data_IF_428555638704
#
_entry.id   IF_428555638704
#
_cell.length_a   1.000
_cell.length_b   1.000
_cell.length_c   1.000
_cell.angle_alpha   90.00
_cell.angle_beta   90.00
_cell.angle_gamma   90.00
#
_symmetry.space_group_name_H-M   'P 1'
#
loop_
_entity.id
_entity.type
_entity.pdbx_description
1 polymer ?
#
# COMPACT_ATOMS: atom_id res chain seq x y z
N UNK A 1 29.02 -6.47 14.38
CA UNK A 1 29.49 -5.25 14.05
C UNK A 1 29.08 -4.38 13.09
N UNK A 2 28.52 -4.15 12.45
CA UNK A 2 27.79 -3.29 11.60
C UNK A 2 28.95 -2.65 11.09
N UNK A 3 29.21 -2.66 9.40
CA UNK A 3 30.33 -2.00 8.68
C UNK A 3 29.73 -0.16 8.39
N UNK A 4 31.06 0.46 8.82
CA UNK A 4 30.67 1.79 8.90
C UNK A 4 30.40 2.12 6.92
N UNK A 5 29.25 3.23 7.14
CA UNK A 5 28.61 3.34 6.16
C UNK A 5 29.40 4.83 5.55
N UNK A 6 30.03 4.47 4.34
CA UNK A 6 31.40 5.79 4.26
C UNK A 6 30.84 6.34 2.78
N UNK A 7 29.89 5.96 2.10
CA UNK A 7 28.77 6.42 1.02
C UNK A 7 27.92 5.98 0.58
N UNK A 8 27.11 6.92 -0.11
CA UNK A 8 25.49 6.23 -1.31
C UNK A 8 25.96 4.74 -1.91
N UNK A 9 26.94 4.62 -2.52
CA UNK A 9 27.40 3.27 -2.73
C UNK A 9 27.38 2.22 -1.83
N UNK A 10 27.70 2.26 -0.60
CA UNK A 10 27.56 1.64 0.37
C UNK A 10 26.67 0.99 1.07
N UNK A 11 25.64 2.05 1.23
CA UNK A 11 24.59 1.99 1.16
C UNK A 11 23.04 1.16 0.34
N UNK A 12 23.92 1.60 -0.87
CA UNK A 12 22.81 1.17 -2.17
C UNK A 12 23.38 -0.88 -1.57
N UNK A 13 24.79 -1.33 -1.78
CA UNK A 13 25.30 -2.25 -1.46
C UNK A 13 24.77 -3.06 -0.14
N UNK A 14 24.42 -2.28 0.82
CA UNK A 14 24.10 -2.80 1.89
C UNK A 14 22.87 -2.74 1.72
N UNK A 15 22.09 -2.07 0.73
CA UNK A 15 20.30 -2.31 0.90
C UNK A 15 20.49 -3.83 -0.24
N UNK A 16 21.31 -3.83 -1.16
CA UNK A 16 21.35 -5.36 -1.65
C UNK A 16 21.74 -6.19 -1.11
N UNK A 17 22.56 -6.15 0.07
CA UNK A 17 23.18 -6.99 0.89
C UNK A 17 21.70 -7.55 2.04
N UNK A 18 21.35 -6.71 2.68
CA UNK A 18 20.24 -7.11 3.34
C UNK A 18 18.79 -7.59 2.42
N UNK A 19 18.47 -7.34 1.46
CA UNK A 19 17.71 -8.04 0.57
C UNK A 19 17.76 -9.29 -0.25
N UNK A 20 19.24 -9.35 0.16
CA UNK A 20 19.89 -11.03 -0.41
C UNK A 20 19.82 -11.93 1.33
N UNK A 21 19.88 -11.24 2.31
CA UNK A 21 20.16 -11.95 3.54
C UNK A 21 18.43 -11.92 4.06
N UNK A 22 17.55 -11.09 3.53
CA UNK A 22 15.70 -11.18 3.74
C UNK A 22 15.30 -12.47 3.16
N UNK A 23 14.68 -13.27 4.48
CA UNK A 23 14.20 -14.33 4.42
C UNK A 23 12.53 -13.98 4.11
N UNK A 24 11.77 -13.27 3.52
CA UNK A 24 10.99 -12.57 2.92
C UNK A 24 11.18 -12.52 1.26
N UNK A 25 9.53 -12.93 0.58
CA UNK A 25 9.45 -12.99 -0.38
C UNK A 25 8.63 -11.31 -0.52
N UNK A 26 8.54 -9.88 -1.57
CA UNK A 26 7.98 -8.97 -1.68
C UNK A 26 6.54 -9.41 -2.52
N UNK A 27 5.78 -9.38 -2.97
CA UNK A 27 4.95 -9.51 -4.48
C UNK A 27 4.24 -8.37 -4.14
N UNK A 28 4.39 -7.12 -5.46
CA UNK A 28 3.64 -6.36 -5.26
C UNK A 28 2.74 -6.72 -6.85
N UNK A 29 1.13 -6.12 -6.24
CA UNK A 29 0.13 -6.57 -7.71
C UNK A 29 -0.57 -5.78 -7.97
N UNK A 30 -0.38 -4.57 -9.16
CA UNK A 30 -1.55 -4.03 -9.41
C UNK A 30 -2.30 -4.48 -10.27
N UNK A 31 -3.60 -4.46 -8.91
CA UNK A 31 -4.53 -4.92 -9.19
C UNK A 31 -5.96 -4.89 -10.38
N UNK A 32 -5.46 -3.15 -10.88
CA UNK A 32 -6.15 -2.75 -11.76
C UNK A 32 -5.58 -1.68 -12.21
N UNK A 33 -5.93 -0.78 -13.28
CA UNK A 33 -4.86 0.59 -14.03
C UNK A 33 -6.14 1.22 -14.01
N UNK A 34 -7.71 1.01 -13.36
CA UNK A 34 -8.92 1.88 -13.49
C UNK A 34 -8.39 2.46 -11.78
N UNK A 35 -8.92 4.38 -11.67
CA UNK A 35 -8.84 4.87 -10.66
C UNK A 35 -10.03 5.34 -10.64
N UNK A 36 -11.09 5.85 -9.19
CA UNK A 36 -12.09 6.69 -8.98
C UNK A 36 -11.54 8.08 -8.66
N UNK A 37 -10.31 8.16 -8.90
CA UNK A 37 -9.46 9.60 -8.87
C UNK A 37 -8.92 9.91 -10.25
N UNK A 38 -8.97 10.96 -10.61
CA UNK A 38 -8.26 11.31 -11.82
C UNK A 38 -7.03 12.88 -11.24
N UNK A 39 -6.17 12.42 -10.19
CA UNK A 39 -4.97 13.29 -9.72
C UNK A 39 -4.35 14.06 -10.90
N UNK A 40 -3.74 15.22 -10.91
CA UNK A 40 -3.10 16.39 -11.57
C UNK A 40 -2.11 15.90 -11.71
N UNK A 41 -1.01 15.82 -10.83
CA UNK A 41 0.17 15.09 -11.17
C UNK A 41 0.23 13.04 -11.29
N UNK A 42 -1.00 12.84 -11.43
CA UNK A 42 -0.82 11.12 -11.69
C UNK A 42 0.06 10.85 -12.73
N UNK A 43 1.53 9.78 -12.76
CA UNK A 43 2.17 9.04 -13.98
C UNK A 43 1.36 8.27 -14.34
N UNK A 44 0.57 7.25 -13.70
CA UNK A 44 -0.05 6.09 -14.58
C UNK A 44 -1.13 6.63 -15.27
N UNK A 45 -0.86 6.21 -16.49
CA UNK A 45 -1.91 5.66 -17.64
C UNK A 45 -2.92 4.96 -17.53
N UNK A 46 -4.28 5.88 -16.97
CA UNK A 46 -5.80 4.89 -16.50
C UNK A 46 -6.25 4.58 -17.55
N UNK A 47 -6.37 2.99 -17.59
CA UNK A 47 -6.76 2.02 -18.42
C UNK A 47 -8.10 1.88 -17.85
N UNK A 48 -8.13 0.32 -18.43
CA UNK A 48 -10.02 -0.29 -18.37
C UNK A 48 -9.82 -1.54 -17.89
N UNK A 49 -8.41 -1.79 -17.46
CA UNK A 49 -8.10 -3.24 -17.21
C UNK A 49 -8.18 -3.95 -15.64
N UNK A 50 -8.80 -4.95 -15.12
CA UNK A 50 -8.69 -5.64 -14.26
C UNK A 50 -7.94 -6.78 -14.53
N UNK A 51 -7.05 -7.11 -13.45
CA UNK A 51 -6.56 -8.54 -13.12
C UNK A 51 -7.97 -9.53 -12.77
N UNK A 52 -7.90 -10.50 -13.76
CA UNK A 52 -8.39 -11.57 -13.44
C UNK A 52 -7.95 -12.46 -12.72
N UNK A 53 -9.21 -13.32 -12.50
CA UNK A 53 -8.92 -15.04 -11.33
C UNK A 53 -8.11 -15.93 -11.65
N UNK A 54 -7.97 -16.14 -13.95
CA UNK A 54 -7.20 -16.61 -14.25
C UNK A 54 -5.25 -16.24 -13.88
N UNK A 55 -5.64 -15.32 -13.63
CA UNK A 55 -4.19 -15.04 -13.38
C UNK A 55 -3.42 -15.52 -11.85
N UNK A 56 -4.37 -15.98 -11.03
CA UNK A 56 -3.99 -16.18 -9.88
C UNK A 56 -3.11 -17.36 -9.49
N UNK A 57 -3.34 -18.76 -10.42
CA UNK A 57 -2.29 -19.95 -10.64
C UNK A 57 -0.55 -19.47 -10.96
N UNK A 58 -0.94 -18.44 -11.56
CA UNK A 58 0.70 -18.41 -12.21
C UNK A 58 1.00 -17.53 -10.47
N UNK A 59 0.63 -15.92 -9.68
CA UNK A 59 1.67 -16.11 -8.70
C UNK A 59 1.34 -17.38 -7.52
N UNK A 60 0.91 -18.50 -7.38
CA UNK A 60 0.94 -19.03 -6.73
C UNK A 60 2.10 -19.92 -7.04
N UNK A 61 2.42 -20.09 -8.31
CA UNK A 61 3.50 -21.09 -8.97
C UNK A 61 4.94 -20.14 -8.61
N UNK A 62 4.80 -19.01 -9.06
CA UNK A 62 5.70 -17.72 -8.87
C UNK A 62 6.31 -17.83 -7.06
N UNK A 63 5.12 -18.19 -6.11
CA UNK A 63 5.72 -18.24 -4.81
C UNK A 63 6.53 -19.41 -4.89
N UNK A 64 5.93 -21.09 -5.03
CA UNK A 64 6.62 -22.44 -5.31
C UNK A 64 8.03 -22.42 -5.56
N UNK A 65 7.60 -21.54 -6.96
CA UNK A 65 9.28 -21.07 -7.80
C UNK A 65 10.62 -20.57 -6.92
N UNK A 66 10.24 -19.68 -6.36
CA UNK A 66 11.00 -18.62 -5.25
C UNK A 66 11.27 -19.44 -3.71
N UNK A 67 10.42 -20.26 -3.84
CA UNK A 67 10.92 -21.02 -2.45
C UNK A 67 11.80 -22.03 -2.53
N UNK A 68 11.34 -22.60 -3.83
CA UNK A 68 12.24 -23.84 -4.17
C UNK A 68 13.44 -23.36 -4.56
N UNK A 69 13.97 -21.82 -5.04
CA UNK A 69 15.25 -21.36 -5.52
C UNK A 69 15.95 -20.67 -3.73
N UNK A 70 14.81 -20.28 -3.23
CA UNK A 70 15.43 -19.78 -2.16
C UNK A 70 14.93 -20.93 -0.76
N UNK A 71 15.68 -21.84 -0.15
CA UNK A 71 15.24 -22.19 1.30
C UNK A 71 15.00 -21.38 2.13
N UNK A 72 15.87 -20.70 2.56
CA UNK A 72 15.67 -20.06 3.59
C UNK A 72 14.24 -19.01 4.07
N UNK A 73 13.38 -18.62 2.72
CA UNK A 73 12.45 -17.80 2.46
C UNK A 73 11.27 -18.20 3.64
N UNK A 74 10.97 -17.81 4.19
CA UNK A 74 10.22 -18.19 6.10
C UNK A 74 8.67 -17.04 5.63
N UNK A 75 8.64 -16.02 4.86
CA UNK A 75 7.44 -15.44 4.58
C UNK A 75 7.20 -14.74 3.16
N UNK A 76 5.80 -14.66 2.89
CA UNK A 76 5.49 -13.96 1.67
C UNK A 76 4.50 -12.60 2.14
N UNK A 77 4.85 -11.33 1.66
CA UNK A 77 4.56 -10.10 1.77
C UNK A 77 3.81 -10.05 0.46
N UNK A 78 2.18 -9.74 0.37
CA UNK A 78 1.44 -9.08 -0.71
C UNK A 78 1.70 -7.82 -0.47
N UNK A 79 1.55 -6.48 -1.39
CA UNK A 79 1.30 -5.29 -1.91
C UNK A 79 0.22 -5.58 -2.43
N UNK A 80 -0.84 -5.12 -2.39
CA UNK A 80 -2.11 -4.69 -3.31
C UNK A 80 -1.86 -3.48 -3.38
N UNK A 81 -1.65 -2.93 -5.03
CA UNK A 81 -1.59 -1.65 -5.47
C UNK A 81 -2.65 -1.64 -7.08
N UNK A 82 -1.88 -0.43 -7.58
CA UNK A 82 -2.76 -0.23 -9.26
C UNK A 82 -3.22 1.06 -9.08
N UNK A 83 -4.16 1.20 -9.98
CA UNK A 83 -5.00 3.12 -10.26
C UNK A 83 -5.51 2.95 -8.78
N UNK A 84 -6.81 1.92 -8.34
CA UNK A 84 -6.98 1.89 -6.86
C UNK A 84 -7.60 0.59 -6.58
N UNK A 85 -6.57 0.08 -5.90
CA UNK A 85 -6.45 -1.78 -5.87
C UNK A 85 -7.93 -2.24 -5.40
N UNK A 86 -8.79 -1.59 -4.45
CA UNK A 86 -10.09 -1.99 -3.99
C UNK A 86 -11.09 -1.60 -4.88
N UNK A 87 -11.03 -1.20 -5.69
CA UNK A 87 -12.01 -1.78 -7.24
C UNK A 87 -11.92 -2.74 -7.56
N UNK A 88 -10.99 -3.72 -7.19
CA UNK A 88 -10.58 -4.72 -7.54
C UNK A 88 -10.91 -5.93 -5.93
N UNK A 89 -11.73 -5.24 -5.44
CA UNK A 89 -11.59 -6.21 -3.85
C UNK A 89 -11.50 -7.70 -4.30
N UNK A 90 -12.78 -8.10 -5.36
CA UNK A 90 -12.80 -9.51 -5.70
C UNK A 90 -11.81 -10.38 -5.76
N UNK A 91 -10.97 -9.94 -6.75
CA UNK A 91 -9.62 -10.44 -7.13
C UNK A 91 -8.79 -10.47 -5.65
N UNK A 92 -8.97 -9.33 -4.93
CA UNK A 92 -7.88 -9.35 -3.70
C UNK A 92 -8.06 -10.43 -2.52
N UNK A 93 -9.52 -10.96 -2.55
CA UNK A 93 -9.69 -12.25 -1.84
C UNK A 93 -9.47 -13.62 -1.99
N UNK A 94 -9.68 -13.67 -3.29
CA UNK A 94 -9.66 -14.60 -4.32
C UNK A 94 -8.08 -14.73 -4.22
N UNK A 95 -7.47 -14.00 -4.84
CA UNK A 95 -5.81 -13.78 -4.74
C UNK A 95 -5.21 -14.38 -3.12
N UNK A 96 -5.50 -13.17 -2.90
CA UNK A 96 -5.18 -13.72 -1.23
C UNK A 96 -5.34 -14.83 -0.59
N UNK A 97 -6.48 -15.64 -0.49
CA UNK A 97 -6.84 -17.15 -0.07
C UNK A 97 -6.06 -17.91 -1.03
N UNK A 98 -5.46 -17.88 -2.28
CA UNK A 98 -5.04 -18.68 -3.14
C UNK A 98 -3.27 -18.83 -2.65
N UNK A 99 -2.80 -17.89 -2.58
CA UNK A 99 -1.48 -17.19 -1.50
C UNK A 99 -1.52 -17.74 -0.90
N UNK A 100 -2.45 -17.86 0.48
CA UNK A 100 -2.49 -18.02 1.81
C UNK A 100 -2.22 -19.50 1.85
N UNK A 101 -3.05 -20.51 1.31
CA UNK A 101 -3.14 -21.46 1.15
C UNK A 101 -1.47 -21.88 0.40
N UNK A 102 -1.39 -21.78 -0.51
CA UNK A 102 -0.12 -21.79 -1.03
C UNK A 102 1.68 -21.59 -0.29
N UNK A 103 1.27 -20.47 0.46
CA UNK A 103 2.20 -20.34 2.03
C UNK A 103 1.94 -21.03 2.95
N UNK A 104 0.92 -21.57 3.25
CA UNK A 104 0.82 -22.90 4.47
C UNK A 104 0.94 -24.37 3.94
N UNK A 105 1.05 -24.50 2.62
CA UNK A 105 1.56 -25.60 2.01
C UNK A 105 3.18 -25.46 1.87
N UNK A 106 3.70 -24.27 1.89
CA UNK A 106 4.97 -24.38 2.00
C UNK A 106 5.70 -23.97 3.73
N UNK A 107 5.02 -23.87 4.52
CA UNK A 107 5.21 -23.16 5.91
C UNK A 107 5.70 -22.10 5.93
N UNK A 108 5.37 -21.37 4.93
CA UNK A 108 5.26 -19.93 4.98
C UNK A 108 4.78 -18.99 5.41
N UNK A 109 4.57 -18.24 6.12
CA UNK A 109 4.09 -16.63 7.29
C UNK A 109 3.59 -16.07 5.51
N UNK A 110 2.36 -15.29 5.94
CA UNK A 110 1.75 -14.41 5.36
C UNK A 110 1.45 -13.32 5.25
N UNK A 111 1.37 -12.11 4.85
CA UNK A 111 0.78 -10.56 5.19
C UNK A 111 0.44 -10.01 4.08
N UNK A 112 -0.50 -9.29 4.35
CA UNK A 112 -1.01 -8.32 3.18
C UNK A 112 -1.02 -6.89 3.61
N UNK A 113 -0.28 -6.14 2.66
CA UNK A 113 -0.44 -4.55 2.40
C UNK A 113 -1.36 -3.83 1.88
N UNK A 114 -1.66 -2.80 2.12
CA UNK A 114 -2.41 -2.15 0.96
C UNK A 114 -2.24 -0.97 0.58
N UNK A 115 -1.55 -0.37 -0.34
CA UNK A 115 -1.45 0.83 -1.08
C UNK A 115 -2.73 1.42 -1.85
N UNK A 116 -3.67 2.58 -1.34
CA UNK A 116 -5.17 2.75 -1.64
C UNK A 116 -5.08 4.59 -1.53
N UNK A 117 -5.94 4.79 -2.49
CA UNK A 117 -6.05 6.58 -2.37
C UNK A 117 -7.19 6.63 -0.97
N UNK A 118 -7.87 5.78 -0.82
CA UNK A 118 -8.43 5.98 0.92
C UNK A 118 -10.41 6.40 0.71
N UNK A 119 -10.44 6.34 -0.83
CA UNK A 119 -12.25 6.53 -0.99
C UNK A 119 -13.13 5.41 -0.61
N UNK A 120 -12.16 4.32 -0.92
CA UNK A 120 -13.23 2.63 -0.72
C UNK A 120 -12.88 2.30 0.18
N UNK A 121 -12.23 2.53 1.05
CA UNK A 121 -11.10 2.03 2.28
C UNK A 121 -12.29 1.48 2.89
N UNK A 122 -13.41 1.58 3.33
CA UNK A 122 -14.36 1.26 4.17
C UNK A 122 -14.98 -0.87 3.16
N UNK A 123 -14.80 -0.70 2.50
CA UNK A 123 -14.96 -2.10 1.51
C UNK A 123 -14.12 -2.82 1.82
N UNK A 124 -12.72 -2.84 2.77
CA UNK A 124 -12.02 -3.82 3.26
C UNK A 124 -11.96 -3.85 4.42
N UNK A 125 -12.66 -3.22 5.51
CA UNK A 125 -12.84 -3.28 6.72
C UNK A 125 -13.70 -4.68 7.43
N UNK A 126 -14.27 -5.39 6.84
CA UNK A 126 -14.65 -6.86 6.84
C UNK A 126 -13.92 -7.76 6.69
N UNK A 127 -12.57 -7.61 5.60
CA UNK A 127 -11.73 -8.55 5.18
C UNK A 127 -10.20 -8.77 5.71
N UNK A 128 -9.85 -7.44 6.77
CA UNK A 128 -8.54 -7.32 7.44
C UNK A 128 -7.89 -8.10 7.90
N UNK A 129 -8.96 -9.11 8.61
CA UNK A 129 -8.18 -10.43 9.25
C UNK A 129 -7.98 -11.23 8.64
N UNK A 130 -8.93 -12.09 7.65
CA UNK A 130 -9.07 -12.93 6.73
C UNK A 130 -8.02 -12.39 5.54
N UNK A 131 -7.97 -11.40 4.97
CA UNK A 131 -6.36 -11.09 4.05
C UNK A 131 -5.39 -10.53 4.77
N UNK A 132 -5.22 -11.34 6.13
CA UNK A 132 -4.03 -10.31 6.74
C UNK A 132 -3.66 -9.14 6.98
N UNK A 133 -4.32 -7.98 6.37
CA UNK A 133 -3.44 -6.82 6.68
C UNK A 133 -2.50 -6.45 7.62
N UNK A 134 -1.58 -6.31 7.93
CA UNK A 134 -0.71 -5.37 8.49
C UNK A 134 -0.58 -3.84 8.78
N UNK A 135 -0.50 -3.42 7.45
CA UNK A 135 -0.72 -2.13 7.17
C UNK A 135 -1.67 -1.43 5.73
N UNK A 136 -2.00 -0.26 6.15
CA UNK A 136 -2.52 0.25 4.99
C UNK A 136 -2.11 1.97 4.72
N UNK A 137 -1.70 2.19 3.90
CA UNK A 137 -0.92 3.14 3.22
C UNK A 137 -1.91 4.01 2.39
N UNK A 138 -2.45 5.22 2.82
CA UNK A 138 -3.22 6.23 2.14
C UNK A 138 -2.71 7.85 2.18
N UNK A 139 -3.42 7.77 0.96
CA UNK A 139 -2.08 9.15 0.64
C UNK A 139 -3.29 10.51 0.41
N UNK A 140 -2.93 11.59 1.40
CA UNK A 140 -3.37 12.84 1.77
C UNK A 140 -2.20 13.38 1.19
N UNK A 141 -2.67 14.85 0.49
CA UNK A 141 -1.48 15.77 0.20
C UNK A 141 -1.86 16.89 0.68
N UNK A 142 -1.69 17.22 1.78
CA UNK A 142 -1.97 18.75 2.49
C UNK A 142 -3.45 18.82 2.96
N UNK A 143 -4.15 19.64 3.36
CA UNK A 143 -5.02 20.49 3.84
C UNK A 143 -6.03 19.98 2.57
N UNK A 144 -7.40 20.22 3.48
CA UNK A 144 -8.67 19.48 2.24
C UNK A 144 -8.60 20.31 0.94
N UNK A 145 -8.28 21.70 1.28
CA UNK A 145 -8.18 22.64 -0.47
C UNK A 145 -7.23 21.89 -0.92
N UNK A 146 -6.35 22.30 -0.56
CA UNK A 146 -4.94 21.49 -1.51
C UNK A 146 -4.85 19.78 -1.83
N UNK A 147 -5.42 19.30 -0.84
CA UNK A 147 -5.56 17.67 -1.51
C UNK A 147 -6.93 17.72 -2.55
N UNK A 148 -8.06 17.98 -2.18
CA UNK A 148 -9.16 17.87 -3.44
C UNK A 148 -8.90 18.89 -4.32
N UNK A 149 -7.72 19.76 -4.47
CA UNK A 149 -7.64 20.23 -6.03
C UNK A 149 -6.42 19.48 -6.55
N UNK A 150 -5.80 18.43 -6.13
CA UNK A 150 -4.83 17.88 -6.42
C UNK A 150 -5.46 16.22 -7.00
N UNK A 151 -5.99 15.86 -6.06
CA UNK A 151 -6.82 14.41 -5.93
C UNK A 151 -7.92 14.15 -6.45
N UNK A 152 -8.50 15.04 -6.96
CA UNK A 152 -10.21 15.46 -7.83
C UNK A 152 -10.70 14.18 -7.92
N UNK A 153 -11.79 13.43 -7.46
CA UNK A 153 -12.57 12.31 -7.89
C UNK A 153 -13.08 12.17 -9.85
N UNK A 154 -13.63 11.12 -10.23
CA UNK A 154 -13.77 11.52 -11.54
C UNK A 154 -14.78 12.29 -11.82
N UNK A 155 -15.88 12.36 -11.20
CA UNK A 155 -17.26 13.83 -10.79
C UNK A 155 -16.95 15.18 -10.39
N UNK A 156 -15.12 15.43 -10.09
CA UNK A 156 -15.23 17.13 -10.11
C UNK A 156 -15.32 16.86 -8.40
N UNK A 157 -15.83 16.30 -7.50
CA UNK A 157 -16.08 16.28 -6.17
C UNK A 157 -14.58 15.99 -5.67
N UNK A 158 -13.98 16.54 -4.19
CA UNK A 158 -13.47 15.92 -3.30
C UNK A 158 -13.39 14.68 -2.44
N UNK A 159 -12.52 14.19 -2.35
CA UNK A 159 -11.85 13.23 -1.86
C UNK A 159 -11.69 13.28 0.11
N UNK A 160 -11.12 14.25 0.22
CA UNK A 160 -10.67 14.50 1.36
C UNK A 160 -11.30 13.78 2.88
N UNK A 161 -12.77 14.41 2.89
CA UNK A 161 -13.46 14.35 4.07
C UNK A 161 -14.19 12.46 3.88
N UNK A 162 -14.21 11.84 2.78
CA UNK A 162 -14.23 10.64 2.76
C UNK A 162 -13.54 9.93 3.30
N UNK A 163 -11.81 10.42 2.88
CA UNK A 163 -11.07 9.62 3.62
C UNK A 163 -10.68 9.40 4.87
N UNK A 164 -10.90 10.99 5.30
CA UNK A 164 -10.89 11.13 6.81
C UNK A 164 -12.08 9.96 7.48
N UNK A 165 -13.11 10.33 7.21
CA UNK A 165 -14.07 9.16 7.34
C UNK A 165 -14.09 7.86 7.91
N UNK A 166 -13.50 7.55 6.64
CA UNK A 166 -13.00 5.90 6.62
C UNK A 166 -11.67 5.82 7.30
N UNK A 167 -10.56 6.65 7.42
CA UNK A 167 -9.27 6.32 8.97
C UNK A 167 -9.99 5.95 9.77
N UNK A 168 -11.07 7.06 10.84
CA UNK A 168 -11.67 7.02 11.76
C UNK A 168 -12.18 5.36 12.03
N UNK A 169 -12.96 4.80 10.66
CA UNK A 169 -13.67 3.83 11.29
C UNK A 169 -12.47 2.45 10.99
N UNK A 170 -10.87 2.65 10.52
CA UNK A 170 -10.77 1.49 10.59
C UNK A 170 -9.04 1.61 11.53
N UNK A 171 -8.77 2.63 11.91
CA UNK A 171 -7.35 3.40 12.43
C UNK A 171 -6.79 2.07 14.10
N UNK A 172 -7.91 1.40 14.08
CA UNK A 172 -7.94 0.35 15.63
C UNK A 172 -7.97 -0.41 15.28
N UNK A 173 -7.83 -1.18 13.90
CA UNK A 173 -8.04 -2.66 13.50
C UNK A 173 -6.65 -2.59 12.61
N UNK A 174 -5.62 -1.70 11.66
CA UNK A 174 -4.41 -1.61 11.17
C UNK A 174 -3.43 -0.65 11.24
N UNK A 175 -2.61 -0.96 10.96
CA UNK A 175 -1.53 0.16 11.33
C UNK A 175 -1.82 1.04 9.97
N UNK A 176 -1.81 2.34 10.04
CA UNK A 176 -2.52 3.20 8.89
C UNK A 176 -0.80 4.29 8.96
N UNK A 177 -0.72 4.37 7.54
CA UNK A 177 0.23 5.04 7.11
C UNK A 177 -0.49 5.98 5.92
N UNK A 178 -0.03 7.10 6.74
CA UNK A 178 -0.78 8.59 5.62
C UNK A 178 0.45 8.84 5.00
N UNK A 179 0.32 8.73 3.96
CA UNK A 179 1.91 9.22 2.82
C UNK A 179 1.35 10.68 2.22
N UNK A 180 2.03 11.24 1.86
CA UNK A 180 2.35 12.65 1.45
C UNK A 180 3.28 12.52 0.13
N UNK A 181 2.47 13.12 -0.98
CA UNK A 181 3.64 13.46 -2.05
C UNK A 181 3.98 15.18 -1.58
N UNK A 182 5.11 15.32 -1.60
CA UNK A 182 6.14 16.41 -1.32
C UNK A 182 6.84 16.96 -2.51
N UNK A 183 6.32 18.16 -3.08
CA UNK A 183 7.07 19.27 -3.83
C UNK A 183 7.54 20.33 -3.23
N UNK A 184 8.03 21.24 -3.78
CA UNK A 184 8.47 22.46 -3.46
C UNK A 184 7.66 23.62 -3.33
N UNK A 185 6.30 23.24 -3.24
CA UNK A 185 5.55 24.27 -3.44
C UNK A 185 4.32 24.08 -2.54
N UNK A 186 4.52 22.63 -1.65
CA UNK A 186 3.06 22.16 -0.64
C UNK A 186 3.90 21.93 0.73
N UNK A 187 5.31 22.57 1.16
CA UNK A 187 5.69 21.67 2.37
C UNK A 187 4.81 22.43 3.41
N UNK A 188 4.18 23.79 3.11
CA UNK A 188 3.68 24.22 4.24
C UNK A 188 2.15 23.60 4.70
N UNK A 189 1.66 23.25 3.81
CA UNK A 189 0.69 21.69 3.65
C UNK A 189 0.91 20.94 4.64
N UNK A 190 2.60 20.52 4.12
CA UNK A 190 2.34 18.64 5.09
C UNK A 190 2.55 19.46 6.06
N UNK A 191 2.87 20.64 6.89
CA UNK A 191 2.98 20.65 8.33
C UNK A 191 1.76 20.78 9.15
N UNK A 192 0.58 21.47 8.03
CA UNK A 192 -0.88 21.67 8.48
C UNK A 192 -1.49 20.66 8.50
N UNK A 193 -0.90 19.31 7.69
CA UNK A 193 -2.16 18.20 7.38
C UNK A 193 -0.87 17.23 8.85
N UNK A 194 -0.06 17.43 9.07
CA UNK A 194 0.15 16.59 10.39
C UNK A 194 -0.05 17.03 11.62
N UNK A 195 -0.50 18.67 11.47
CA UNK A 195 -1.07 19.12 13.12
C UNK A 195 -2.33 18.65 13.01
N UNK A 196 -2.99 18.84 12.03
CA UNK A 196 -4.36 18.57 11.90
C UNK A 196 -4.55 16.91 12.21
N UNK A 197 -4.05 16.01 11.57
CA UNK A 197 -3.98 14.80 11.66
C UNK A 197 -3.68 14.26 13.43
N UNK A 198 -2.97 15.12 14.04
CA UNK A 198 -2.81 14.69 15.60
C UNK A 198 -3.43 15.41 16.49
N UNK A 199 -4.64 16.74 15.62
CA UNK A 199 -5.93 16.92 16.41
C UNK A 199 -6.64 15.97 15.81
N UNK A 200 -6.87 14.92 15.76
CA UNK A 200 -7.89 13.99 15.21
C UNK A 200 -8.01 13.01 16.35
N UNK A 201 -6.59 13.11 17.29
CA UNK A 201 -6.59 11.79 18.02
C UNK A 201 -7.56 10.76 17.63
N UNK A 202 -6.30 10.47 16.92
CA UNK A 202 -6.35 9.19 16.50
C UNK A 202 -5.12 8.10 17.50
N UNK A 203 -5.29 6.58 17.40
CA UNK A 203 -4.69 5.59 17.91
C UNK A 203 -3.50 5.92 17.94
N UNK A 204 -2.76 5.26 18.33
CA UNK A 204 -0.98 5.46 18.24
C UNK A 204 -0.59 4.61 17.16
N UNK A 205 -1.09 4.05 16.64
CA UNK A 205 -1.34 3.05 14.78
C UNK A 205 -1.17 3.79 13.65
N UNK A 206 -1.41 4.71 13.88
CA UNK A 206 -1.36 6.03 12.55
C UNK A 206 -0.04 6.92 12.60
N UNK A 207 0.45 6.41 11.71
CA UNK A 207 2.06 6.92 11.29
C UNK A 207 2.32 7.81 10.02
N UNK A 208 2.43 9.23 10.50
CA UNK A 208 2.88 10.00 9.05
C UNK A 208 4.25 9.69 8.18
N UNK A 209 4.13 10.13 7.11
CA UNK A 209 5.44 9.28 6.11
C UNK A 209 5.55 10.29 5.04
N UNK A 210 6.45 11.19 4.75
CA UNK A 210 6.40 12.47 3.78
C UNK A 210 7.72 11.46 2.72
N UNK A 211 7.12 11.19 1.56
CA UNK A 211 7.83 10.99 0.50
C UNK A 211 8.09 12.28 -0.42
N UNK A 212 9.35 12.15 -0.95
CA UNK A 212 10.07 13.09 -1.97
C UNK A 212 9.51 12.85 -3.42
N UNK A 213 8.50 13.76 -4.25
CA UNK A 213 8.73 13.49 -5.68
C UNK A 213 9.62 14.11 -6.25
#
# INVERSE_FOLDING_TARGET
>A
MALPVENFQSLVEHGISLKKNSNFMCITIATTDVCNLNCTYCFEKHGRNFLKEQCIPAISELIREYKKNEPILARVVVIWFGGEPLLNLKFILEASSCMKNTCQELLLDYSGRVITNGVELNKIIPYIEELCITDIQITLDGTKELHDSRRIRANGAGSFDTIISNIKKIESKVDLIIRMNVDKNNISECVKLYDYILQLAFNDSVNVFFSRC
#
